data_IF_658471951820
#
_entry.id   IF_658471951820
#
_cell.length_a   1.000
_cell.length_b   1.000
_cell.length_c   1.000
_cell.angle_alpha   90.00
_cell.angle_beta   90.00
_cell.angle_gamma   90.00
#
_symmetry.space_group_name_H-M   'P 1'
#
loop_
_entity.id
_entity.type
_entity.pdbx_description
1 polymer ?
#
# COMPACT_ATOMS: atom_id res chain seq x y z
N UNK A 1 6.40 69.19 5.41
CA UNK A 1 5.54 68.08 5.41
C UNK A 1 5.78 67.18 6.25
N UNK A 2 6.60 67.63 7.70
CA UNK A 2 6.97 66.61 8.55
C UNK A 2 5.19 66.67 9.91
N UNK A 3 4.59 68.02 9.88
CA UNK A 3 3.51 68.28 10.70
C UNK A 3 2.41 67.69 11.03
N UNK A 4 2.15 67.15 9.53
CA UNK A 4 1.19 66.71 9.40
C UNK A 4 0.72 64.84 10.01
N UNK A 5 1.77 64.49 10.14
CA UNK A 5 1.72 62.96 10.84
C UNK A 5 1.81 62.79 12.70
N UNK A 6 1.94 64.53 13.08
CA UNK A 6 2.28 64.70 14.25
C UNK A 6 0.38 64.51 15.06
N UNK A 7 0.24 64.89 13.94
CA UNK A 7 -1.55 65.41 14.52
C UNK A 7 -2.52 63.76 14.94
N UNK A 8 -2.31 63.31 14.16
CA UNK A 8 -2.94 61.92 14.11
C UNK A 8 -2.38 60.26 14.71
N UNK A 9 -1.48 60.70 15.56
CA UNK A 9 -0.52 59.59 16.56
C UNK A 9 -1.60 58.59 16.70
N UNK A 10 -2.77 58.93 17.12
CA UNK A 10 -3.72 57.68 17.80
C UNK A 10 -4.75 57.40 16.54
N UNK A 11 -4.73 58.18 15.17
CA UNK A 11 -5.38 56.77 14.40
C UNK A 11 -4.60 56.56 13.49
N UNK A 12 -3.08 56.59 13.59
CA UNK A 12 -1.78 55.24 13.05
C UNK A 12 -2.13 54.52 14.26
N UNK A 13 -1.98 54.54 15.37
CA UNK A 13 -1.53 53.31 16.42
C UNK A 13 -2.97 52.22 15.96
N UNK A 14 -4.07 53.31 15.54
CA UNK A 14 -5.38 51.80 15.58
C UNK A 14 -5.40 51.25 13.87
N UNK A 15 -4.97 51.89 13.48
CA UNK A 15 -4.58 51.20 11.62
C UNK A 15 -3.66 49.81 12.14
N UNK A 16 -2.49 50.67 12.83
CA UNK A 16 -1.36 49.56 12.95
C UNK A 16 -1.93 48.38 13.41
N UNK A 17 -2.73 48.46 15.05
CA UNK A 17 -3.71 47.55 15.85
C UNK A 17 -4.41 46.38 14.79
N UNK A 18 -5.33 47.35 13.64
CA UNK A 18 -6.22 46.54 12.55
C UNK A 18 -5.45 45.68 11.87
N UNK A 19 -4.19 45.85 11.44
CA UNK A 19 -3.33 45.07 10.20
C UNK A 19 -2.28 44.24 11.40
N UNK A 20 -2.64 44.56 12.37
CA UNK A 20 -1.97 43.28 13.34
C UNK A 20 -2.43 42.36 13.41
N UNK A 21 -3.81 42.95 13.64
CA UNK A 21 -5.06 41.90 13.91
C UNK A 21 -5.46 40.99 12.98
N UNK A 22 -5.58 42.09 11.52
CA UNK A 22 -6.08 41.18 10.37
C UNK A 22 -4.64 39.83 10.50
N UNK A 23 -3.26 40.24 10.63
CA UNK A 23 -2.28 39.50 10.70
C UNK A 23 -2.34 38.45 10.76
N UNK A 24 -2.72 39.08 11.74
CA UNK A 24 -3.05 37.39 13.66
C UNK A 24 -4.35 36.47 12.80
N UNK A 25 -5.30 37.15 11.97
CA UNK A 25 -6.09 36.42 11.45
C UNK A 25 -6.20 35.95 10.40
N UNK A 26 -5.40 36.21 9.76
CA UNK A 26 -5.00 35.71 8.30
C UNK A 26 -3.99 34.63 8.05
N UNK A 27 -2.75 34.70 9.02
CA UNK A 27 -1.99 34.26 8.78
C UNK A 27 -2.25 32.93 9.58
N UNK A 28 -2.39 31.68 8.60
CA UNK A 28 -2.48 30.11 9.00
C UNK A 28 -1.69 29.60 9.90
N UNK A 29 -1.53 29.65 11.18
CA UNK A 29 -0.68 28.79 12.38
C UNK A 29 -0.17 29.90 13.30
N UNK A 30 -1.35 30.93 13.55
CA UNK A 30 -0.36 31.95 14.82
C UNK A 30 -1.97 31.70 16.04
N UNK A 31 -2.96 30.88 15.75
CA UNK A 31 -3.56 30.47 16.23
C UNK A 31 -4.81 31.08 16.85
N UNK A 32 -5.59 31.32 16.04
CA UNK A 32 -7.01 32.19 16.53
C UNK A 32 -7.91 32.41 15.21
N UNK A 33 -7.69 31.36 14.18
CA UNK A 33 -8.19 31.61 12.63
C UNK A 33 -8.94 29.72 12.95
N UNK A 34 -9.81 29.68 11.75
CA UNK A 34 -10.34 28.63 11.74
C UNK A 34 -9.15 27.35 11.17
N UNK A 35 -9.33 26.06 12.02
CA UNK A 35 -8.63 25.31 11.61
C UNK A 35 -8.21 24.99 10.49
N UNK A 36 -7.33 25.00 9.94
CA UNK A 36 -6.82 24.73 8.66
C UNK A 36 -6.82 23.39 7.90
N UNK A 37 -7.99 22.89 8.30
CA UNK A 37 -8.18 21.29 7.83
C UNK A 37 -8.46 21.10 6.00
N UNK A 38 -8.06 22.58 5.60
CA UNK A 38 -7.84 22.24 4.39
C UNK A 38 -6.51 22.56 3.40
N UNK A 39 -5.69 22.88 4.53
CA UNK A 39 -4.10 22.72 3.72
C UNK A 39 -3.91 21.26 3.88
N UNK A 40 -3.94 20.40 2.76
CA UNK A 40 -3.10 19.40 2.71
C UNK A 40 -1.55 19.41 3.38
N UNK A 41 -1.31 19.13 4.61
CA UNK A 41 -0.16 19.27 5.34
C UNK A 41 1.12 19.05 4.36
N UNK A 42 2.30 19.80 3.78
CA UNK A 42 3.18 19.75 2.80
C UNK A 42 3.85 18.50 2.94
N UNK A 43 3.34 17.69 4.00
CA UNK A 43 3.95 16.37 4.50
C UNK A 43 3.40 15.56 4.39
N UNK A 44 2.08 15.22 3.92
CA UNK A 44 1.30 13.91 3.74
C UNK A 44 1.45 13.77 2.93
N UNK A 45 1.50 12.63 1.98
CA UNK A 45 1.40 11.62 1.10
C UNK A 45 0.13 10.74 0.89
N UNK A 46 -0.57 10.47 1.62
CA UNK A 46 -1.81 9.96 1.82
C UNK A 46 -2.66 9.75 3.25
N UNK A 47 -4.00 10.01 2.85
CA UNK A 47 -4.70 9.53 4.11
C UNK A 47 -5.88 9.15 4.42
N UNK A 48 -5.87 7.80 5.57
CA UNK A 48 -7.03 7.03 5.13
C UNK A 48 -7.53 7.03 6.68
N UNK A 49 -8.92 7.15 6.50
CA UNK A 49 -9.63 7.07 7.48
C UNK A 49 -8.64 8.09 8.32
N UNK A 50 -8.43 7.90 9.87
CA UNK A 50 -7.86 8.25 10.82
C UNK A 50 -5.90 8.12 10.88
N UNK A 51 -5.71 7.49 10.07
CA UNK A 51 -4.33 7.35 9.07
C UNK A 51 -3.55 8.13 8.81
N UNK A 52 -2.41 8.98 8.63
CA UNK A 52 -1.79 9.88 7.60
C UNK A 52 -0.78 9.04 7.55
N UNK A 53 -0.51 8.59 6.48
CA UNK A 53 1.17 8.27 5.53
C UNK A 53 1.46 9.69 5.23
N UNK A 54 3.11 10.09 6.52
CA UNK A 54 3.76 11.09 6.39
C UNK A 54 4.74 10.78 5.20
N UNK A 55 5.48 12.02 4.25
CA UNK A 55 6.44 11.92 3.61
C UNK A 55 7.88 11.32 4.71
N UNK A 56 8.30 11.81 5.56
CA UNK A 56 8.96 11.19 6.69
C UNK A 56 8.89 9.61 6.44
N UNK A 57 7.96 8.73 7.05
CA UNK A 57 7.12 7.75 7.20
C UNK A 57 7.73 7.27 5.90
N UNK A 58 7.26 7.02 4.81
CA UNK A 58 6.82 6.61 3.22
C UNK A 58 8.67 6.89 3.11
N UNK A 59 9.52 7.85 3.37
CA UNK A 59 11.04 7.52 3.45
C UNK A 59 12.13 6.66 3.55
N UNK A 60 11.16 6.56 5.26
CA UNK A 60 12.23 5.90 5.76
C UNK A 60 11.91 4.49 5.53
N UNK A 61 10.45 3.82 5.48
CA UNK A 61 10.21 2.64 4.64
C UNK A 61 10.74 2.23 3.21
N UNK A 62 10.66 3.81 2.30
CA UNK A 62 11.45 3.57 1.29
C UNK A 62 13.31 3.39 1.45
N UNK A 63 13.90 4.10 2.45
CA UNK A 63 15.15 3.95 2.62
C UNK A 63 15.72 2.56 2.55
N UNK A 64 15.08 1.69 3.69
CA UNK A 64 15.03 0.75 4.33
C UNK A 64 14.88 -0.52 2.81
N UNK A 65 13.50 -0.59 2.17
CA UNK A 65 13.27 -1.01 1.03
C UNK A 65 14.61 -1.75 -0.07
N UNK A 66 15.15 -0.27 -0.30
CA UNK A 66 16.49 -0.42 -1.14
C UNK A 66 17.29 -0.70 -0.62
N UNK A 67 17.63 -0.76 0.83
CA UNK A 67 18.99 -1.57 1.62
C UNK A 67 19.15 -2.68 1.23
N UNK A 68 17.55 -3.46 1.35
CA UNK A 68 17.39 -4.89 1.62
C UNK A 68 17.30 -5.46 -0.07
N UNK A 69 17.17 -4.63 -0.64
CA UNK A 69 16.99 -5.08 -2.75
C UNK A 69 18.69 -5.05 -2.64
N UNK A 70 19.38 -3.78 -2.24
CA UNK A 70 20.80 -3.57 -2.49
C UNK A 70 21.75 -5.32 -1.94
N UNK A 71 21.13 -5.19 -0.77
CA UNK A 71 21.78 -6.41 -0.11
C UNK A 71 21.71 -7.92 -0.68
N UNK A 72 20.29 -7.79 -1.29
CA UNK A 72 20.03 -9.12 -2.15
C UNK A 72 20.54 -9.34 -3.52
N UNK A 73 20.36 -8.23 -4.45
CA UNK A 73 20.94 -8.00 -5.71
C UNK A 73 22.22 -7.51 -5.90
N UNK A 74 23.00 -7.09 -4.60
CA UNK A 74 24.72 -6.15 -5.10
C UNK A 74 24.07 -4.79 -5.41
N UNK A 75 25.38 -4.25 -5.22
CA UNK A 75 25.27 -2.98 -5.33
C UNK A 75 25.34 -2.38 -6.82
N UNK A 76 24.77 -3.11 -7.93
CA UNK A 76 24.43 -2.71 -9.47
C UNK A 76 23.21 -2.16 -9.35
N UNK A 77 22.15 -2.22 -8.15
CA UNK A 77 20.93 -1.42 -8.46
C UNK A 77 20.86 0.22 -7.78
N UNK A 78 21.09 0.93 -8.98
CA UNK A 78 21.41 2.02 -8.57
C UNK A 78 19.77 2.99 -8.01
N UNK A 79 19.54 3.59 -7.27
CA UNK A 79 18.57 4.35 -7.17
C UNK A 79 17.33 4.72 -8.12
N UNK A 80 18.00 5.06 -9.37
CA UNK A 80 17.39 5.54 -10.97
C UNK A 80 17.00 4.99 -11.51
N UNK A 81 17.71 3.43 -11.13
CA UNK A 81 16.89 2.10 -12.12
C UNK A 81 15.88 1.80 -10.98
N UNK A 82 15.66 1.68 -10.09
CA UNK A 82 14.66 1.31 -8.80
C UNK A 82 13.03 2.27 -9.18
N UNK A 83 13.90 3.64 -9.36
CA UNK A 83 12.94 4.33 -9.72
C UNK A 83 12.05 4.67 -11.25
N UNK A 84 13.05 4.21 -12.03
CA UNK A 84 12.52 3.49 -13.40
C UNK A 84 11.62 2.47 -13.20
N UNK A 85 11.73 2.22 -12.39
CA UNK A 85 11.02 0.60 -12.15
C UNK A 85 9.85 1.09 -11.19
N UNK A 86 9.34 1.85 -10.77
CA UNK A 86 7.84 2.72 -10.30
C UNK A 86 8.28 1.69 -8.80
N UNK A 87 9.38 1.38 -8.23
CA UNK A 87 9.07 0.99 -6.69
C UNK A 87 8.72 1.73 -5.89
N UNK A 88 8.69 3.01 -5.92
CA UNK A 88 8.14 4.21 -5.05
C UNK A 88 6.70 4.54 -5.35
N UNK A 89 6.34 4.04 -6.32
CA UNK A 89 4.88 3.86 -6.32
C UNK A 89 4.17 2.97 -5.73
N UNK A 90 4.58 1.67 -6.18
CA UNK A 90 4.72 0.06 -5.57
C UNK A 90 4.48 0.73 -4.26
N UNK A 91 5.31 0.97 -3.72
CA UNK A 91 5.80 0.89 -1.90
C UNK A 91 4.66 2.12 -1.66
N UNK A 92 4.29 2.85 -1.83
CA UNK A 92 3.03 4.18 -1.70
C UNK A 92 1.79 2.85 -1.73
N UNK A 93 1.25 2.41 -3.09
CA UNK A 93 0.48 1.50 -3.03
C UNK A 93 0.22 0.83 -2.12
N UNK A 94 1.12 0.13 -1.54
CA UNK A 94 1.51 -1.13 -0.65
C UNK A 94 0.94 -0.69 1.14
N UNK A 95 1.72 0.46 0.84
CA UNK A 95 1.30 1.11 1.96
C UNK A 95 -0.33 1.53 2.48
N UNK A 96 -0.71 1.70 1.80
CA UNK A 96 -2.34 2.75 1.09
C UNK A 96 -2.75 1.43 1.18
N UNK A 97 -3.04 0.10 0.60
CA UNK A 97 -3.46 -0.91 0.91
C UNK A 97 -3.36 -1.46 2.11
N UNK A 98 -2.36 -1.80 2.76
CA UNK A 98 -1.72 -1.86 4.14
C UNK A 98 -2.65 -1.29 5.34
N UNK A 99 -2.73 0.20 5.19
CA UNK A 99 -3.43 1.28 6.09
C UNK A 99 -4.93 1.16 6.03
N UNK A 100 -5.26 0.75 4.94
CA UNK A 100 -6.88 0.80 3.99
C UNK A 100 -7.66 -0.63 4.98
N UNK A 101 -6.79 -1.63 4.87
CA UNK A 101 -7.21 -3.22 5.30
C UNK A 101 -7.01 -2.80 7.16
N UNK A 102 -6.47 -2.28 7.57
CA UNK A 102 -6.22 -2.08 9.44
C UNK A 102 -7.50 -0.71 9.22
N UNK A 103 -7.80 -0.03 8.51
CA UNK A 103 -8.68 0.84 8.98
C UNK A 103 -9.92 0.08 8.97
N UNK A 104 -10.31 -0.74 7.92
CA UNK A 104 -11.88 -1.59 7.35
C UNK A 104 -11.45 -2.65 8.70
N UNK A 105 -10.75 -3.28 9.08
CA UNK A 105 -10.41 -3.85 10.63
C UNK A 105 -10.39 -3.49 11.58
N UNK A 106 -10.42 -2.12 12.00
CA UNK A 106 -10.97 -1.23 12.80
C UNK A 106 -12.41 -0.95 13.20
N UNK A 107 -13.23 -0.84 11.77
CA UNK A 107 -14.39 -0.18 11.72
C UNK A 107 -15.28 -1.73 11.89
N UNK A 108 -14.99 -2.58 11.41
CA UNK A 108 -15.48 -4.10 11.73
C UNK A 108 -15.16 -4.39 13.33
N UNK A 109 -14.69 -3.36 14.11
CA UNK A 109 -14.07 -4.28 15.74
C UNK A 109 -13.59 -4.96 15.65
N UNK A 110 -12.39 -6.16 14.70
CA UNK A 110 -11.36 -7.11 14.63
C UNK A 110 -10.44 -6.33 15.57
N UNK A 111 -9.86 -6.93 16.48
CA UNK A 111 -8.84 -6.75 17.54
C UNK A 111 -8.04 -8.26 17.49
N UNK A 112 -6.95 -7.43 17.80
CA UNK A 112 -6.03 -8.30 18.35
C UNK A 112 -5.31 -8.73 20.26
N UNK A 113 -5.45 -9.40 20.55
CA UNK A 113 -5.33 -9.24 22.01
C UNK A 113 -3.28 -9.27 22.21
N UNK A 114 -3.11 -9.03 23.32
CA UNK A 114 -1.42 -8.91 23.86
C UNK A 114 -1.33 -10.66 23.91
N UNK A 115 -2.10 -11.27 24.22
CA UNK A 115 -2.13 -13.13 24.41
C UNK A 115 -1.72 -13.50 22.87
N UNK A 116 -2.18 -12.88 21.81
CA UNK A 116 -2.31 -13.91 20.73
C UNK A 116 -1.16 -13.34 19.98
N UNK A 117 -0.51 -12.09 19.99
CA UNK A 117 0.35 -11.23 20.12
C UNK A 117 1.57 -11.57 20.45
N UNK A 118 1.91 -12.63 21.65
CA UNK A 118 2.41 -13.17 22.68
C UNK A 118 2.53 -14.64 21.58
N UNK A 119 1.89 -15.19 21.72
CA UNK A 119 1.37 -16.38 21.11
C UNK A 119 2.00 -16.50 19.47
N UNK A 120 1.82 -15.83 18.63
CA UNK A 120 2.53 -15.48 17.48
C UNK A 120 4.14 -15.28 17.50
N UNK A 121 4.58 -14.31 18.61
CA UNK A 121 5.79 -14.09 18.63
C UNK A 121 6.41 -15.81 19.39
N UNK A 122 5.84 -16.46 19.76
CA UNK A 122 6.72 -17.51 20.51
C UNK A 122 6.23 -18.94 19.42
N UNK A 123 5.31 -18.59 18.27
CA UNK A 123 5.03 -19.64 17.08
C UNK A 123 6.91 -19.48 16.30
N UNK A 124 7.10 -18.39 15.94
CA UNK A 124 8.81 -17.67 15.36
C UNK A 124 9.53 -19.31 15.59
N UNK A 125 10.10 -19.76 14.74
CA UNK A 125 11.39 -20.50 14.92
C UNK A 125 12.59 -19.74 15.99
N UNK A 126 12.80 -18.75 15.07
CA UNK A 126 14.20 -18.20 15.82
C UNK A 126 13.96 -17.18 16.73
N UNK A 127 12.90 -17.32 17.37
CA UNK A 127 12.64 -16.96 18.93
C UNK A 127 12.51 -18.32 19.64
N UNK A 128 13.08 -19.64 19.37
CA UNK A 128 12.91 -20.61 20.25
C UNK A 128 14.31 -21.39 20.07
N UNK A 129 15.00 -21.89 20.73
CA UNK A 129 15.60 -23.02 21.50
C UNK A 129 15.18 -24.21 21.81
N UNK A 130 15.47 -25.38 21.36
CA UNK A 130 14.61 -26.63 21.69
C UNK A 130 13.22 -26.71 21.64
N UNK A 131 12.47 -26.09 21.56
CA UNK A 131 11.25 -26.09 21.47
C UNK A 131 10.54 -25.04 22.75
N UNK A 132 11.64 -24.41 22.91
CA UNK A 132 11.36 -23.20 24.61
C UNK A 132 11.92 -21.95 23.69
N UNK A 133 10.99 -20.65 24.07
CA UNK A 133 11.10 -19.10 24.33
C UNK A 133 12.89 -19.11 24.69
N UNK A 134 13.60 -18.58 23.69
CA UNK A 134 15.08 -17.85 24.10
C UNK A 134 14.95 -17.11 24.78
N UNK A 135 14.40 -16.58 25.82
CA UNK A 135 14.18 -15.40 26.89
C UNK A 135 14.33 -14.26 26.31
N UNK A 136 13.94 -13.31 27.31
CA UNK A 136 13.76 -12.03 26.69
C UNK A 136 14.85 -11.18 26.72
N UNK A 137 15.64 -11.37 26.85
CA UNK A 137 17.47 -10.44 26.72
C UNK A 137 17.76 -10.91 25.47
N UNK A 138 17.86 -12.14 25.07
CA UNK A 138 17.76 -12.61 23.45
C UNK A 138 16.91 -12.50 22.30
N UNK A 139 15.80 -12.24 23.19
CA UNK A 139 15.06 -11.69 21.99
C UNK A 139 15.17 -10.11 21.88
N UNK A 140 15.45 -9.59 22.41
CA UNK A 140 15.45 -8.17 22.40
C UNK A 140 16.96 -8.24 21.56
N UNK A 141 17.53 -8.97 21.82
CA UNK A 141 19.09 -8.76 21.34
C UNK A 141 19.09 -8.93 19.46
N UNK A 142 18.36 -10.31 19.53
CA UNK A 142 18.19 -10.67 18.05
C UNK A 142 17.39 -9.51 16.89
N UNK A 143 16.31 -8.59 17.45
CA UNK A 143 15.71 -7.41 17.11
C UNK A 143 16.68 -6.56 16.87
N UNK A 144 17.55 -5.98 17.54
CA UNK A 144 18.52 -5.25 17.66
C UNK A 144 19.57 -4.90 16.71
N UNK A 145 19.84 -6.51 16.28
CA UNK A 145 21.20 -7.26 15.28
C UNK A 145 20.11 -6.80 13.97
N UNK A 146 18.71 -6.65 13.57
CA UNK A 146 18.13 -6.61 12.31
C UNK A 146 18.37 -5.08 11.85
N UNK A 147 18.47 -4.87 10.44
CA UNK A 147 18.33 -3.74 9.77
C UNK A 147 17.15 -3.78 9.11
N UNK A 148 17.10 -2.25 9.50
CA UNK A 148 16.88 -1.46 10.54
C UNK A 148 16.70 -2.07 12.12
N UNK A 149 17.45 -1.69 13.60
CA UNK A 149 17.01 -1.95 14.42
C UNK A 149 15.53 -1.64 14.92
N UNK A 150 15.04 -3.27 15.41
CA UNK A 150 13.93 -3.20 15.89
C UNK A 150 13.58 -2.69 17.24
N UNK A 151 12.67 -1.80 17.87
CA UNK A 151 12.13 -2.30 19.25
C UNK A 151 11.45 -3.47 19.69
N UNK A 152 11.28 -4.06 20.74
CA UNK A 152 10.12 -5.15 20.44
C UNK A 152 8.79 -4.27 20.71
N UNK A 153 8.69 -3.43 20.77
CA UNK A 153 6.84 -2.33 20.96
C UNK A 153 6.92 -2.14 19.64
N UNK A 154 7.58 -2.08 18.78
CA UNK A 154 7.34 -2.12 17.06
C UNK A 154 7.32 -3.34 16.72
N UNK A 155 8.00 -4.34 16.73
CA UNK A 155 7.77 -5.61 16.62
C UNK A 155 6.80 -6.15 17.00
N UNK A 156 6.20 -6.04 18.04
CA UNK A 156 4.47 -6.57 18.62
C UNK A 156 3.33 -5.88 18.20
N UNK A 157 4.15 -4.56 17.86
CA UNK A 157 3.08 -3.80 16.72
C UNK A 157 2.59 -4.16 15.36
N UNK A 158 3.88 -4.22 14.71
CA UNK A 158 3.78 -5.27 13.61
C UNK A 158 2.85 -6.83 13.37
N UNK A 159 2.96 -7.48 14.68
CA UNK A 159 2.60 -8.52 14.15
C UNK A 159 1.13 -8.49 14.65
N UNK A 160 0.82 -7.24 15.58
CA UNK A 160 -0.79 -7.30 15.48
C UNK A 160 -0.99 -6.64 14.63
N UNK A 161 -0.90 -5.84 14.03
CA UNK A 161 -1.71 -5.37 12.52
C UNK A 161 -1.07 -6.87 11.51
N UNK A 162 -0.58 -7.48 11.25
CA UNK A 162 -0.32 -8.54 10.49
C UNK A 162 -1.61 -9.63 11.26
N UNK A 163 -1.79 -10.15 12.53
CA UNK A 163 -2.71 -10.53 12.72
C UNK A 163 -4.59 -9.85 12.43
N UNK A 164 -4.59 -8.12 13.15
CA UNK A 164 -5.71 -8.10 11.97
C UNK A 164 -6.04 -8.14 10.58
N UNK A 165 -4.50 -7.81 9.71
CA UNK A 165 -5.01 -7.95 8.33
C UNK A 165 -5.40 -9.33 7.65
N UNK A 166 -4.94 -10.61 8.68
CA UNK A 166 -4.95 -11.58 8.23
C UNK A 166 -6.60 -12.28 8.98
N UNK A 167 -6.98 -11.37 9.75
CA UNK A 167 -8.12 -11.90 10.55
C UNK A 167 -9.21 -11.45 9.33
N UNK A 168 -9.11 -9.99 9.01
CA UNK A 168 -9.88 -9.31 7.80
C UNK A 168 -10.10 -10.21 6.87
N UNK A 169 -8.92 -10.76 5.85
CA UNK A 169 -8.71 -11.56 5.15
C UNK A 169 -9.98 -13.03 4.81
N UNK A 170 -9.43 -14.15 6.67
CA UNK A 170 -9.95 -14.71 6.72
C UNK A 170 -11.91 -14.02 7.07
N UNK A 171 -11.78 -13.33 7.57
CA UNK A 171 -13.28 -13.16 7.80
C UNK A 171 -14.66 -12.60 5.96
N UNK A 172 -13.31 -11.88 5.43
CA UNK A 172 -14.01 -11.79 3.94
C UNK A 172 -14.06 -12.77 2.92
N UNK A 173 -13.18 -13.87 3.11
CA UNK A 173 -12.80 -15.22 2.39
C UNK A 173 -13.54 -16.49 2.79
N UNK A 174 -14.02 -16.18 4.19
CA UNK A 174 -14.56 -17.51 4.82
C UNK A 174 -16.13 -18.20 4.41
N UNK A 175 -16.71 -17.07 3.54
CA UNK A 175 -18.03 -17.71 2.96
C UNK A 175 -17.67 -17.94 1.87
N UNK A 176 -16.58 -17.30 1.01
CA UNK A 176 -16.03 -17.73 -0.52
C UNK A 176 -16.14 -19.41 -0.77
N UNK A 177 -16.80 -20.36 -0.84
CA UNK A 177 -16.77 -21.81 -1.55
C UNK A 177 -16.68 -22.00 -2.62
N UNK A 178 -16.25 -22.79 -3.03
CA UNK A 178 -16.15 -23.45 -4.56
C UNK A 178 -17.10 -25.10 -4.41
N UNK A 179 -17.67 -25.23 -4.86
CA UNK A 179 -18.41 -26.74 -5.27
C UNK A 179 -17.62 -27.61 -5.41
N UNK A 180 -17.70 -28.44 -5.23
CA UNK A 180 -16.51 -29.63 -5.80
C UNK A 180 -17.28 -30.22 -7.39
N UNK A 181 -18.37 -29.67 -7.70
CA UNK A 181 -18.83 -29.18 -9.50
C UNK A 181 -18.22 -28.31 -10.10
N UNK A 182 -18.28 -27.11 -9.50
CA UNK A 182 -17.28 -25.89 -10.06
C UNK A 182 -15.74 -26.61 -10.30
N UNK A 183 -15.25 -27.62 -8.88
CA UNK A 183 -13.88 -27.71 -9.36
C UNK A 183 -13.91 -28.91 -10.66
N UNK A 184 -14.52 -29.73 -10.69
CA UNK A 184 -14.74 -30.80 -12.00
C UNK A 184 -14.65 -30.00 -12.89
N UNK A 185 -15.50 -29.39 -13.30
CA UNK A 185 -15.93 -28.35 -14.49
C UNK A 185 -14.85 -28.17 -14.87
N UNK A 186 -14.48 -26.90 -13.86
CA UNK A 186 -12.86 -26.23 -14.33
C UNK A 186 -11.79 -27.44 -14.51
N UNK A 187 -11.17 -28.25 -14.09
CA UNK A 187 -10.74 -29.58 -14.25
C UNK A 187 -10.79 -30.13 -15.55
N UNK A 188 -11.80 -30.26 -15.86
CA UNK A 188 -12.74 -30.84 -17.12
C UNK A 188 -12.09 -29.34 -18.19
N UNK A 189 -12.65 -28.87 -18.43
CA UNK A 189 -12.21 -27.82 -19.20
C UNK A 189 -10.55 -27.16 -19.26
N UNK A 190 -9.79 -27.78 -18.26
CA UNK A 190 -8.09 -27.75 -18.52
C UNK A 190 -7.67 -28.48 -19.36
N UNK A 191 -8.44 -29.74 -18.69
CA UNK A 191 -7.77 -30.92 -19.13
C UNK A 191 -8.17 -31.74 -20.15
N UNK A 192 -9.46 -31.65 -21.01
CA UNK A 192 -10.14 -31.67 -21.80
C UNK A 192 -9.42 -31.53 -22.94
N UNK A 193 -9.29 -32.94 -23.58
CA UNK A 193 -8.66 -33.19 -24.76
C UNK A 193 -9.89 -33.58 -26.33
N UNK A 194 -9.72 -32.45 -27.04
CA UNK A 194 -10.64 -33.00 -28.10
C UNK A 194 -9.60 -33.47 -29.16
N UNK A 195 -10.19 -34.57 -30.01
CA UNK A 195 -9.22 -35.14 -30.89
C UNK A 195 -10.32 -34.88 -32.38
N UNK A 196 -9.70 -34.10 -33.18
CA UNK A 196 -11.02 -33.76 -34.38
C UNK A 196 -9.76 -34.25 -35.38
N UNK A 197 -10.95 -34.56 -36.06
CA UNK A 197 -10.61 -35.22 -37.85
C UNK A 197 -10.89 -34.05 -38.50
N UNK A 198 -10.25 -33.96 -39.18
CA UNK A 198 -10.12 -32.60 -40.66
C UNK A 198 -10.42 -33.67 -41.88
N UNK A 199 -10.77 -32.91 -42.06
CA UNK A 199 -11.29 -33.63 -43.80
C UNK A 199 -11.21 -31.98 -44.35
N UNK A 200 -10.19 -31.48 -45.07
CA UNK A 200 -9.61 -30.64 -46.02
C UNK A 200 -10.03 -30.73 -47.43
N UNK A 201 -11.49 -30.08 -48.12
CA UNK A 201 -11.70 -30.52 -49.24
C UNK A 201 -10.67 -28.90 -50.29
N UNK A 202 -10.27 -29.15 -50.96
CA UNK A 202 -9.48 -28.27 -51.74
C UNK A 202 -9.83 -27.92 -53.17
N UNK A 203 -10.13 -26.64 -53.29
CA UNK A 203 -10.84 -26.10 -54.74
C UNK A 203 -10.25 -26.93 -55.70
N UNK A 204 -8.62 -26.77 -55.82
CA UNK A 204 -8.09 -27.52 -56.68
C UNK A 204 -7.67 -28.74 -57.06
N UNK A 205 -8.44 -29.91 -55.99
CA UNK A 205 -8.81 -31.18 -55.96
C UNK A 205 -9.78 -31.65 -56.86
N UNK A 206 -10.67 -30.82 -57.33
CA UNK A 206 -12.21 -30.72 -58.13
C UNK A 206 -12.05 -29.65 -59.36
N UNK A 207 -10.92 -29.21 -59.47
CA UNK A 207 -10.73 -28.63 -60.60
C UNK A 207 -11.29 -29.75 -62.03
N UNK A 208 -10.29 -30.79 -62.58
CA UNK A 208 -10.30 -31.48 -63.09
C UNK A 208 -11.76 -32.10 -63.57
N UNK A 209 -12.44 -31.41 -62.60
CA UNK A 209 -13.74 -32.96 -61.99
C UNK A 209 -15.01 -31.46 -63.01
N UNK A 210 -14.80 -30.56 -63.02
CA UNK A 210 -15.77 -29.66 -63.06
C UNK A 210 -15.62 -29.01 -64.76
N UNK A 211 -16.44 -29.45 -65.23
CA UNK A 211 -16.29 -29.18 -66.45
C UNK A 211 -17.39 -27.78 -66.82
N UNK A 212 -16.58 -26.74 -66.78
CA UNK A 212 -17.31 -25.15 -66.91
C UNK A 212 -17.72 -25.40 -68.63
N UNK A 213 -19.57 -25.55 -68.45
CA UNK A 213 -19.90 -24.95 -70.02
C UNK A 213 -19.88 -23.81 -70.06
N UNK A 214 -18.98 -23.45 -70.67
CA UNK A 214 -19.40 -21.84 -70.83
C UNK A 214 -21.08 -21.45 -71.60
N UNK A 215 -21.89 -20.88 -70.29
CA UNK A 215 -22.63 -20.41 -71.12
C UNK A 215 -22.14 -18.63 -71.44
N UNK A 216 -21.50 -19.09 -72.70
CA UNK A 216 -21.33 -17.00 -73.30
C UNK A 216 -22.52 -17.20 -73.82
N UNK A 217 -23.79 -16.57 -73.39
CA UNK A 217 -24.64 -15.65 -74.31
C UNK A 217 -25.29 -15.14 -73.48
N UNK A 218 -25.25 -13.21 -73.15
CA UNK A 218 -26.24 -12.56 -74.36
C UNK A 218 -25.42 -11.53 -74.29
#
# INVERSE_FOLDING_TARGET
MLDGMRRHKGWLKWSLAIVVLAFIFLVPGIGLGPPADTALSTNVLAQIGDHEITVAEFRRIYQQQIQEYQLQAGSELSNELLRSLGIDRQLLQQLIDEYTALSEAERLGIVATDAEVLQRILSFPAFQENGQFIGEQRYRQLLQVQTPPLSIAEFEENIRREILIQRLQTAVTQWVSVSNEEIEDEHRRRNEKVRVNVVAFRGDDYRDEVEVLSLIHI
#
